data_IF_064058365882
#
_entry.id   IF_064058365882
#
_cell.length_a   1.000
_cell.length_b   1.000
_cell.length_c   1.000
_cell.angle_alpha   90.00
_cell.angle_beta   90.00
_cell.angle_gamma   90.00
#
_symmetry.space_group_name_H-M   'P 1'
#
loop_
_entity.id
_entity.type
_entity.pdbx_description
1 polymer ?
#
# COMPACT_ATOMS: atom_id res chain seq x y z
N UNK A 1 53.81 9.31 -10.52
CA UNK A 1 52.68 9.83 -11.65
C UNK A 1 51.76 9.57 -11.09
N UNK A 2 50.73 10.34 -10.26
CA UNK A 2 49.36 10.15 -9.61
C UNK A 2 48.86 10.78 -11.15
N UNK A 3 47.96 8.92 -10.95
CA UNK A 3 46.47 9.21 -11.79
C UNK A 3 45.59 10.29 -11.56
N UNK A 4 45.17 11.38 -12.16
CA UNK A 4 44.43 12.29 -12.14
C UNK A 4 42.75 11.55 -12.04
N UNK A 5 42.19 11.12 -11.20
CA UNK A 5 40.98 10.71 -10.60
C UNK A 5 39.88 11.48 -11.46
N UNK A 6 39.29 11.04 -12.20
CA UNK A 6 38.62 11.42 -13.50
C UNK A 6 37.58 12.49 -12.74
N UNK A 7 37.14 13.87 -12.91
CA UNK A 7 36.82 15.32 -12.57
C UNK A 7 35.83 14.76 -13.31
N UNK A 8 34.67 14.19 -13.42
CA UNK A 8 33.67 14.20 -14.39
C UNK A 8 33.04 15.99 -14.88
N UNK A 9 32.99 16.53 -15.83
CA UNK A 9 32.81 17.09 -16.59
C UNK A 9 31.02 17.83 -16.15
N UNK A 10 30.27 16.96 -15.99
CA UNK A 10 28.91 17.12 -15.81
C UNK A 10 28.64 17.61 -14.41
N UNK A 11 28.42 19.12 -13.59
CA UNK A 11 28.29 19.53 -12.76
C UNK A 11 26.75 19.41 -12.44
N UNK A 12 25.82 19.53 -13.08
CA UNK A 12 24.61 19.55 -13.09
C UNK A 12 23.65 17.37 -13.28
N UNK A 13 24.82 17.07 -13.15
CA UNK A 13 24.54 15.33 -12.84
C UNK A 13 24.19 15.14 -11.34
N UNK A 14 22.60 13.69 -11.64
CA UNK A 14 22.83 13.66 -10.32
C UNK A 14 22.72 12.22 -9.95
N UNK A 15 23.30 11.27 -8.88
CA UNK A 15 23.50 10.35 -8.66
C UNK A 15 21.74 9.53 -8.50
N UNK A 16 21.48 8.72 -9.19
CA UNK A 16 19.61 7.90 -9.06
C UNK A 16 19.88 7.46 -7.88
N UNK A 17 20.68 6.89 -6.46
CA UNK A 17 20.65 6.61 -5.35
C UNK A 17 19.72 8.24 -4.75
N UNK A 18 20.28 9.41 -4.57
CA UNK A 18 19.96 10.92 -4.28
C UNK A 18 17.86 10.64 -5.12
N UNK A 19 17.82 10.26 -5.88
CA UNK A 19 16.57 10.48 -6.39
C UNK A 19 15.34 9.04 -5.67
N UNK A 20 15.75 7.81 -5.84
CA UNK A 20 15.03 7.15 -4.92
C UNK A 20 15.13 7.35 -3.67
N UNK A 21 16.56 7.60 -2.76
CA UNK A 21 16.38 7.89 -1.11
C UNK A 21 15.18 8.84 -1.00
N UNK A 22 15.23 9.61 -1.69
CA UNK A 22 13.96 11.13 -1.75
C UNK A 22 12.53 10.80 -1.88
N UNK A 23 12.29 9.66 -2.88
CA UNK A 23 11.26 9.66 -2.75
C UNK A 23 10.85 8.21 -2.29
N UNK A 24 11.92 7.64 -1.48
CA UNK A 24 11.52 6.21 -0.51
C UNK A 24 10.32 6.12 0.33
N UNK A 25 10.96 7.57 1.10
CA UNK A 25 9.87 7.64 2.21
C UNK A 25 7.91 7.39 1.90
N UNK A 26 7.85 8.63 0.84
CA UNK A 26 6.57 8.97 0.45
C UNK A 26 6.14 7.63 0.20
N UNK A 27 6.64 6.77 -0.65
CA UNK A 27 6.28 5.76 -1.59
C UNK A 27 5.52 4.56 -0.30
N UNK A 28 6.26 4.52 0.53
CA UNK A 28 6.16 3.81 1.80
C UNK A 28 5.02 4.26 2.45
N UNK A 29 4.81 5.40 2.64
CA UNK A 29 3.91 5.99 3.11
C UNK A 29 2.58 5.95 2.37
N UNK A 30 2.66 5.88 1.39
CA UNK A 30 1.29 5.39 0.67
C UNK A 30 0.72 3.91 0.70
N UNK A 31 2.14 3.46 0.20
CA UNK A 31 1.46 1.42 1.00
C UNK A 31 0.66 1.41 1.75
N UNK A 32 1.51 2.39 3.19
CA UNK A 32 0.50 2.21 4.85
C UNK A 32 -0.26 2.45 4.73
N UNK A 33 -0.52 3.29 3.68
CA UNK A 33 -1.99 4.94 3.71
C UNK A 33 -3.12 3.64 3.27
N UNK A 34 -2.87 2.62 1.91
CA UNK A 34 -3.80 2.51 0.99
C UNK A 34 -3.75 0.87 1.38
N UNK A 35 -2.67 0.37 2.56
CA UNK A 35 -3.08 -0.79 2.77
C UNK A 35 -2.87 -1.57 4.43
N UNK A 36 -3.48 -2.74 4.17
CA UNK A 36 -3.03 -2.92 6.07
C UNK A 36 -2.52 -4.54 5.39
N UNK A 37 -1.22 -5.36 5.95
CA UNK A 37 -0.87 -6.47 5.64
C UNK A 37 -1.17 -7.79 5.60
N UNK A 38 -2.44 -7.86 6.39
CA UNK A 38 -3.00 -8.69 6.76
C UNK A 38 -4.54 -8.71 6.36
N UNK A 39 -5.32 -7.10 5.68
CA UNK A 39 -6.29 -7.21 5.10
C UNK A 39 -6.38 -6.74 3.60
N UNK A 40 -5.19 -6.30 3.33
CA UNK A 40 -5.36 -6.04 1.42
C UNK A 40 -4.60 -4.74 1.29
N UNK A 41 -4.59 -4.53 0.24
CA UNK A 41 -4.13 -3.49 -0.76
C UNK A 41 -5.04 -2.54 -1.71
N UNK A 42 -5.25 -1.61 -1.43
CA UNK A 42 -6.01 -0.81 -2.63
C UNK A 42 -4.73 -0.41 -3.63
N UNK A 43 -4.93 -1.62 -4.46
CA UNK A 43 -4.19 -1.57 -5.77
C UNK A 43 -4.02 -0.39 -6.46
N UNK A 44 -5.20 0.09 -7.19
CA UNK A 44 -4.84 1.07 -8.19
C UNK A 44 -5.03 2.62 -7.52
N UNK A 45 -5.55 2.92 -6.31
CA UNK A 45 -5.46 3.89 -5.50
C UNK A 45 -3.64 3.89 -5.28
N UNK A 46 -3.19 3.38 -4.80
CA UNK A 46 -1.94 3.23 -4.23
C UNK A 46 -0.87 3.64 -5.41
N UNK A 47 -1.07 3.19 -6.75
CA UNK A 47 -0.12 2.78 -8.01
C UNK A 47 -0.18 3.99 -8.30
N UNK A 48 -2.07 4.85 -8.31
CA UNK A 48 -2.00 5.96 -8.91
C UNK A 48 -0.91 6.68 -7.77
N UNK A 49 -1.41 7.02 -6.50
CA UNK A 49 -0.61 7.52 -5.82
C UNK A 49 1.10 7.45 -5.81
N UNK A 50 1.77 6.56 -6.17
CA UNK A 50 3.21 6.25 -6.21
C UNK A 50 3.68 6.97 -7.47
N UNK A 51 2.67 6.28 -8.46
CA UNK A 51 2.68 7.12 -9.74
C UNK A 51 2.82 8.46 -9.92
N UNK A 52 2.03 9.41 -9.06
CA UNK A 52 1.89 11.16 -9.19
C UNK A 52 3.13 11.51 -8.09
N UNK A 53 3.51 10.95 -6.86
CA UNK A 53 4.77 10.72 -6.21
C UNK A 53 5.89 11.19 -7.24
N UNK A 54 6.12 9.81 -7.65
CA UNK A 54 7.40 9.68 -8.57
C UNK A 54 7.24 11.04 -9.78
N UNK A 55 6.18 11.03 -10.09
CA UNK A 55 6.40 12.22 -11.89
C UNK A 55 7.07 13.82 -11.02
N UNK A 56 6.16 14.05 -9.92
CA UNK A 56 6.30 15.50 -9.24
C UNK A 56 7.77 15.45 -8.79
N UNK A 57 7.84 14.57 -8.17
CA UNK A 57 9.41 14.46 -6.87
C UNK A 57 10.44 14.61 -8.55
N UNK A 58 10.29 13.80 -9.77
CA UNK A 58 11.18 13.76 -10.57
C UNK A 58 10.76 15.15 -11.33
N UNK A 59 9.87 15.69 -11.87
CA UNK A 59 10.04 17.13 -11.94
C UNK A 59 10.32 18.14 -11.66
N UNK A 60 10.37 18.08 -10.02
CA UNK A 60 11.30 18.70 -8.95
C UNK A 60 12.66 18.95 -9.25
N UNK A 61 13.22 17.66 -9.28
CA UNK A 61 15.01 17.14 -9.63
C UNK A 61 15.47 17.51 -10.81
N UNK A 62 14.55 17.62 -11.68
CA UNK A 62 15.19 17.38 -12.98
C UNK A 62 15.12 19.00 -13.29
N UNK A 63 14.73 20.23 -12.70
CA UNK A 63 14.93 21.86 -12.81
C UNK A 63 16.21 22.18 -12.30
N UNK A 64 16.94 21.08 -11.71
CA UNK A 64 18.78 21.42 -10.88
C UNK A 64 19.52 20.95 -11.81
N UNK A 65 18.88 19.86 -13.25
CA UNK A 65 19.83 19.18 -14.42
C UNK A 65 20.04 19.88 -15.65
N UNK A 66 20.92 19.56 -16.15
CA UNK A 66 21.03 19.85 -17.85
C UNK A 66 20.43 18.96 -18.36
N UNK A 67 20.79 19.03 -19.70
CA UNK A 67 20.05 17.97 -20.60
C UNK A 67 20.24 16.40 -20.64
N UNK A 68 22.25 16.47 -20.01
CA UNK A 68 22.68 15.23 -20.10
C UNK A 68 22.34 14.70 -19.00
N UNK A 69 22.39 14.91 -18.20
CA UNK A 69 21.43 15.28 -16.29
C UNK A 69 19.95 13.96 -16.03
N UNK A 70 19.36 14.88 -16.88
CA UNK A 70 17.84 14.45 -17.17
C UNK A 70 17.95 13.51 -18.42
N UNK A 71 18.27 13.03 -19.40
CA UNK A 71 18.39 12.03 -19.87
C UNK A 71 19.01 10.34 -18.95
N UNK A 72 20.05 11.03 -18.34
CA UNK A 72 20.74 10.07 -17.48
C UNK A 72 19.87 9.58 -16.14
N UNK A 73 19.13 10.47 -15.71
CA UNK A 73 17.91 10.02 -14.74
C UNK A 73 17.28 9.04 -15.54
N UNK A 74 16.38 10.05 -16.38
CA UNK A 74 15.85 8.76 -16.84
C UNK A 74 16.14 7.52 -17.39
N UNK A 75 17.18 7.91 -17.77
CA UNK A 75 17.59 6.10 -18.47
C UNK A 75 17.73 5.34 -16.85
N UNK A 76 18.33 5.77 -16.31
CA UNK A 76 18.85 5.06 -14.91
C UNK A 76 17.44 4.68 -14.21
N UNK A 77 16.67 5.53 -14.02
CA UNK A 77 15.18 5.88 -13.46
C UNK A 77 14.67 4.11 -14.46
N UNK A 78 14.72 4.42 -16.03
CA UNK A 78 13.62 3.11 -16.06
C UNK A 78 14.36 1.54 -15.93
N UNK A 79 15.66 1.74 -15.71
CA UNK A 79 16.28 0.61 -15.54
C UNK A 79 15.90 -0.18 -13.78
N UNK A 80 16.04 0.96 -13.02
CA UNK A 80 15.90 0.40 -12.04
C UNK A 80 14.24 0.74 -10.80
N UNK A 81 13.64 1.50 -12.25
CA UNK A 81 12.26 1.45 -11.04
C UNK A 81 11.40 0.18 -10.46
N UNK A 82 11.43 -0.70 -11.35
CA UNK A 82 10.56 -2.16 -11.41
C UNK A 82 11.66 -2.70 -9.78
N UNK A 83 12.29 -2.61 -9.88
CA UNK A 83 13.30 -3.48 -8.56
C UNK A 83 13.33 -2.35 -7.15
N UNK A 84 13.10 -1.47 -7.64
CA UNK A 84 13.44 -0.28 -6.17
C UNK A 84 11.44 -0.18 -5.85
N UNK A 85 10.65 -0.40 -6.85
CA UNK A 85 9.09 -0.64 -6.38
C UNK A 85 8.92 -1.86 -5.94
N UNK A 86 9.25 -2.88 -6.50
CA UNK A 86 9.16 -4.26 -5.97
C UNK A 86 10.06 -4.28 -4.64
N UNK A 87 11.17 -4.18 -4.58
CA UNK A 87 11.59 -3.96 -2.52
C UNK A 87 10.67 -3.32 -1.32
N UNK A 88 10.13 -2.23 -1.93
CA UNK A 88 9.13 -1.22 -1.06
C UNK A 88 8.20 -1.88 -0.80
N UNK A 89 7.57 -2.81 -2.21
CA UNK A 89 6.05 -3.32 -1.17
C UNK A 89 6.43 -4.75 -0.54
N UNK A 90 7.77 -5.03 -0.99
CA UNK A 90 7.78 -6.49 -0.20
C UNK A 90 8.27 -5.95 1.19
N UNK A 91 9.00 -5.07 1.41
CA UNK A 91 9.68 -4.42 2.68
C UNK A 91 8.44 -4.08 4.02
N UNK A 92 6.82 -3.50 2.83
CA UNK A 92 5.77 -3.33 3.61
C UNK A 92 4.79 -4.59 3.65
N UNK A 93 5.39 -5.65 3.10
CA UNK A 93 4.29 -6.85 2.87
C UNK A 93 3.52 -7.05 1.94
N UNK A 94 3.37 -6.56 0.90
CA UNK A 94 2.59 -6.64 -0.41
C UNK A 94 3.74 -7.17 -1.60
N UNK A 95 2.68 -7.58 -2.43
CA UNK A 95 2.94 -8.25 -3.61
C UNK A 95 2.90 -7.13 -4.66
N UNK A 96 4.30 -6.47 -4.98
CA UNK A 96 4.16 -5.56 -6.14
C UNK A 96 3.27 -5.70 -7.53
N UNK A 97 2.38 -4.87 -8.33
CA UNK A 97 1.55 -5.34 -9.41
C UNK A 97 0.94 -4.24 -9.88
N UNK A 98 1.82 -2.97 -9.76
CA UNK A 98 1.48 -1.87 -10.22
C UNK A 98 1.57 -1.79 -11.63
N UNK A 99 2.25 -2.86 -12.44
CA UNK A 99 2.34 -3.36 -13.68
C UNK A 99 1.19 -3.99 -14.50
N UNK A 100 0.34 -4.90 -13.39
CA UNK A 100 -0.57 -5.41 -14.37
C UNK A 100 -1.79 -4.33 -14.83
N UNK A 101 -1.70 -5.30 -15.97
CA UNK A 101 -3.68 -4.57 -16.80
C UNK A 101 -4.53 -5.16 -16.34
N UNK A 102 -4.79 -5.90 -15.05
CA UNK A 102 -5.60 -6.83 -14.55
C UNK A 102 -6.47 -6.39 -13.62
N UNK A 103 -6.56 -5.39 -13.17
CA UNK A 103 -7.56 -4.59 -12.52
C UNK A 103 -8.92 -4.47 -13.21
N UNK A 104 -10.19 -5.43 -12.83
CA UNK A 104 -11.39 -4.89 -13.01
C UNK A 104 -11.60 -3.79 -12.04
N UNK A 105 -11.30 -2.85 -12.29
CA UNK A 105 -12.43 -1.16 -11.68
C UNK A 105 -13.81 -1.80 -11.56
N UNK A 106 -13.64 -1.92 -10.12
CA UNK A 106 -15.61 -2.24 -9.39
C UNK A 106 -15.29 -1.22 -8.34
N UNK A 107 -15.99 -0.21 -8.34
CA UNK A 107 -16.74 0.77 -7.11
C UNK A 107 -16.65 0.02 -6.42
N UNK A 108 -18.08 -0.68 -6.20
CA UNK A 108 -18.00 -1.13 -4.92
C UNK A 108 -17.41 -1.97 -4.33
N UNK A 109 -16.60 -3.01 -4.85
CA UNK A 109 -15.86 -4.09 -4.60
C UNK A 109 -14.30 -3.16 -4.23
N UNK A 110 -13.78 -1.89 -4.46
CA UNK A 110 -12.85 -1.23 -4.02
C UNK A 110 -13.17 -0.33 -2.80
N UNK A 111 -14.42 -0.41 -2.91
CA UNK A 111 -15.09 0.40 -1.80
C UNK A 111 -14.85 -0.49 -0.31
N UNK A 112 -15.40 -1.42 -0.80
CA UNK A 112 -15.71 -2.91 0.78
C UNK A 112 -14.59 -3.20 1.37
N UNK A 113 -13.40 -3.25 0.00
CA UNK A 113 -12.01 -3.26 0.55
C UNK A 113 -11.32 -2.37 1.30
N UNK A 114 -11.96 -0.66 0.82
CA UNK A 114 -11.46 0.22 1.77
C UNK A 114 -11.84 0.24 3.15
N UNK A 115 -13.56 -0.01 3.29
CA UNK A 115 -13.53 -0.27 4.48
C UNK A 115 -13.13 -1.18 5.47
N UNK A 116 -13.32 -2.47 4.88
CA UNK A 116 -12.07 -3.33 5.40
C UNK A 116 -10.87 -3.15 6.16
N UNK A 117 -9.94 -2.20 4.96
CA UNK A 117 -8.74 -2.07 5.59
C UNK A 117 -8.71 -0.89 6.89
N UNK A 118 -10.03 -0.09 6.35
CA UNK A 118 -10.31 1.06 7.44
C UNK A 118 -10.48 0.24 8.94
N UNK A 119 -11.41 -0.47 8.60
CA UNK A 119 -11.55 -1.36 10.05
C UNK A 119 -10.23 -1.55 10.70
N UNK A 120 -9.43 -2.74 9.45
CA UNK A 120 -8.22 -3.18 10.21
C UNK A 120 -7.43 -2.35 10.96
N UNK A 121 -7.14 -1.22 10.83
CA UNK A 121 -6.39 -0.27 10.90
C UNK A 121 -6.70 0.17 12.17
N UNK A 122 -8.32 0.70 12.42
CA UNK A 122 -8.96 0.84 13.79
C UNK A 122 -9.20 0.13 15.07
N UNK A 123 -8.72 -1.44 14.21
CA UNK A 123 -9.00 -2.53 15.20
C UNK A 123 -7.89 -2.68 16.24
N UNK A 124 -6.40 -2.60 14.96
CA UNK A 124 -5.19 -2.79 15.32
C UNK A 124 -5.10 -1.85 16.59
N UNK A 125 -5.40 -0.74 16.64
CA UNK A 125 -5.18 0.92 17.41
C UNK A 125 -6.13 0.54 18.96
N UNK A 126 -7.13 0.19 18.49
CA UNK A 126 -8.12 0.12 19.65
C UNK A 126 -7.94 -0.94 20.62
N UNK A 127 -7.83 -1.93 19.57
CA UNK A 127 -6.79 -3.53 20.46
C UNK A 127 -5.59 -3.32 21.42
N UNK A 128 -4.76 -2.40 20.88
CA UNK A 128 -3.42 -2.00 21.69
C UNK A 128 -3.56 -0.94 22.67
N UNK A 129 -4.53 -0.16 22.76
CA UNK A 129 -5.40 0.76 23.65
C UNK A 129 -5.65 -0.10 25.17
N UNK A 130 -6.85 -1.06 24.36
CA UNK A 130 -7.23 -2.05 25.69
C UNK A 130 -6.67 -3.13 26.03
N UNK A 131 -5.39 -3.20 25.64
CA UNK A 131 -4.85 -4.45 26.19
C UNK A 131 -3.91 -3.94 26.90
N UNK A 132 -3.25 -2.43 26.47
CA UNK A 132 -2.12 -1.88 27.24
C UNK A 132 -2.95 -1.40 28.74
N UNK A 133 -3.90 -0.91 28.75
CA UNK A 133 -4.93 -0.94 30.11
C UNK A 133 -6.54 -1.37 30.32
N UNK A 134 -6.20 -3.05 30.67
CA UNK A 134 -7.20 -3.63 30.62
C UNK A 134 -8.31 -3.39 31.75
N UNK A 135 -9.53 -2.39 31.29
CA UNK A 135 -10.58 -2.41 32.02
C UNK A 135 -11.89 -3.32 31.04
N UNK A 136 -12.37 -3.85 32.10
CA UNK A 136 -13.47 -4.61 31.91
C UNK A 136 -14.46 -3.75 31.07
N UNK A 137 -14.70 -2.67 31.51
CA UNK A 137 -15.86 -1.84 30.74
C UNK A 137 -14.98 -1.96 28.90
N UNK A 138 -13.94 -1.41 29.33
CA UNK A 138 -13.21 -0.86 27.89
C UNK A 138 -13.13 -2.36 26.89
N UNK A 139 -13.13 -3.57 27.32
CA UNK A 139 -13.30 -4.70 26.64
C UNK A 139 -14.80 -4.83 25.92
N UNK A 140 -15.45 -4.72 27.39
CA UNK A 140 -17.32 -4.77 26.55
C UNK A 140 -17.48 -4.05 25.39
N UNK A 141 -17.03 -2.25 25.83
CA UNK A 141 -16.89 -1.61 24.62
C UNK A 141 -16.30 -2.10 23.72
N UNK A 142 -15.05 -2.63 23.21
CA UNK A 142 -14.61 -3.17 22.73
C UNK A 142 -15.20 -4.40 21.50
N UNK A 143 -15.56 -4.79 22.15
CA UNK A 143 -16.06 -6.00 21.84
C UNK A 143 -17.75 -5.77 20.93
N UNK A 144 -18.51 -4.91 21.66
CA UNK A 144 -19.54 -4.23 21.10
C UNK A 144 -19.33 -3.73 19.74
N UNK A 145 -18.41 -2.51 19.99
CA UNK A 145 -17.66 -2.01 18.49
C UNK A 145 -17.75 -3.42 17.06
N UNK A 146 -16.61 -4.63 17.68
CA UNK A 146 -16.59 -5.60 16.91
C UNK A 146 -17.74 -5.93 16.36
N UNK A 147 -18.89 -6.06 16.91
CA UNK A 147 -20.16 -6.77 16.83
C UNK A 147 -20.97 -5.62 16.06
N UNK A 148 -21.02 -4.39 15.71
CA UNK A 148 -21.34 -3.11 15.06
C UNK A 148 -20.81 -3.39 13.74
N UNK A 149 -19.24 -3.40 13.87
CA UNK A 149 -18.54 -3.69 13.09
C UNK A 149 -18.60 -4.82 11.58
N UNK A 150 -18.74 -6.12 12.46
CA UNK A 150 -19.07 -7.25 11.64
C UNK A 150 -20.52 -7.45 11.39
N UNK A 151 -21.24 -6.84 11.86
CA UNK A 151 -22.58 -6.71 11.30
C UNK A 151 -22.96 -5.60 9.71
N UNK A 152 -22.27 -4.42 9.70
CA UNK A 152 -22.27 -3.65 8.80
C UNK A 152 -21.81 -4.51 7.33
N UNK A 153 -20.35 -4.68 7.96
CA UNK A 153 -19.48 -5.43 6.91
C UNK A 153 -20.52 -6.69 6.24
N UNK A 154 -20.73 -7.50 7.17
CA UNK A 154 -21.07 -8.96 6.79
C UNK A 154 -22.33 -8.49 5.63
N UNK A 155 -23.38 -7.88 6.07
CA UNK A 155 -24.53 -7.18 5.04
C UNK A 155 -24.16 -6.89 4.18
N UNK A 156 -23.27 -5.70 3.84
CA UNK A 156 -22.59 -4.75 2.54
C UNK A 156 -21.60 -6.12 1.55
N UNK A 157 -20.62 -7.43 2.50
CA UNK A 157 -20.43 -8.05 1.83
C UNK A 157 -21.41 -9.24 0.73
N UNK A 158 -22.35 -9.62 1.57
CA UNK A 158 -23.70 -10.16 0.72
C UNK A 158 -24.12 -9.66 -0.10
N UNK A 159 -24.38 -8.03 -0.07
CA UNK A 159 -24.96 -7.51 -1.10
C UNK A 159 -23.83 -7.61 -2.25
N UNK A 160 -22.68 -8.20 -2.27
CA UNK A 160 -21.69 -7.51 -3.50
C UNK A 160 -21.27 -9.16 -3.86
N UNK A 161 -21.76 -10.27 -2.61
CA UNK A 161 -21.89 -11.65 -3.05
C UNK A 161 -23.12 -11.78 -4.12
N UNK A 162 -23.98 -11.28 -3.44
CA UNK A 162 -25.40 -11.32 -4.79
C UNK A 162 -25.32 -11.02 -6.21
N UNK A 163 -24.07 -10.24 -6.45
CA UNK A 163 -23.79 -9.68 -7.44
C UNK A 163 -22.75 -10.13 -8.60
N UNK A 164 -21.64 -10.62 -7.74
CA UNK A 164 -20.45 -11.12 -8.37
C UNK A 164 -20.02 -12.63 -7.99
N UNK A 165 -20.68 -13.18 -6.90
CA UNK A 165 -20.24 -14.70 -6.77
C UNK A 165 -18.80 -14.01 -5.42
N UNK A 166 -19.01 -15.25 -4.54
CA UNK A 166 -18.20 -14.93 -3.16
C UNK A 166 -16.62 -14.98 -3.74
N UNK A 167 -15.89 -16.30 -4.49
CA UNK A 167 -14.68 -16.03 -5.32
C UNK A 167 -14.39 -14.60 -5.72
N UNK A 168 -14.89 -13.84 -6.47
CA UNK A 168 -14.52 -12.95 -7.12
C UNK A 168 -14.51 -11.75 -6.05
N UNK A 169 -15.17 -11.84 -5.12
CA UNK A 169 -15.38 -11.03 -3.79
C UNK A 169 -14.02 -11.00 -3.02
N UNK A 170 -14.03 -12.46 -2.50
CA UNK A 170 -12.46 -12.82 -1.94
C UNK A 170 -11.47 -12.41 -2.29
N UNK A 171 -11.64 -12.38 -3.70
CA UNK A 171 -10.35 -12.20 -4.34
C UNK A 171 -9.54 -10.41 -4.20
N UNK A 172 -10.62 -9.50 -3.56
CA UNK A 172 -10.28 -8.19 -3.41
C UNK A 172 -9.30 -8.47 -2.32
N UNK A 173 -9.53 -9.18 -1.67
CA UNK A 173 -8.87 -9.23 -0.09
C UNK A 173 -7.56 -9.95 -0.10
N UNK A 174 -7.41 -10.09 -1.28
CA UNK A 174 -5.45 -10.65 -1.24
C UNK A 174 -4.64 -10.40 -0.76
N UNK A 175 -3.98 -10.82 0.21
CA UNK A 175 -2.86 -10.55 1.39
C UNK A 175 -1.72 -11.68 0.20
N UNK A 176 -0.45 -10.86 1.03
CA UNK A 176 1.01 -11.91 0.94
C UNK A 176 0.95 -13.07 1.13
N UNK A 177 -0.05 -13.48 2.56
CA UNK A 177 -0.07 -15.27 2.88
C UNK A 177 -1.68 -15.34 2.08
N UNK A 178 -2.31 -15.06 1.96
CA UNK A 178 -3.89 -15.43 1.47
C UNK A 178 -3.71 -14.48 -0.17
N UNK A 179 -3.00 -15.08 -1.43
CA UNK A 179 -2.66 -14.52 -2.70
C UNK A 179 -4.20 -14.82 -3.41
N UNK A 180 -4.64 -15.68 -3.46
CA UNK A 180 -6.37 -16.25 -4.04
C UNK A 180 -6.83 -15.89 -3.21
N UNK A 181 -6.55 -14.36 -2.55
CA UNK A 181 -8.57 -13.97 -1.52
C UNK A 181 -8.29 -14.93 -0.29
N UNK A 182 -9.30 -14.32 0.44
CA UNK A 182 -9.84 -15.18 1.09
C UNK A 182 -11.04 -14.22 2.10
N UNK A 183 -11.95 -15.02 2.53
CA UNK A 183 -13.18 -14.51 3.01
C UNK A 183 -13.04 -13.25 4.46
N UNK A 184 -13.25 -12.46 3.88
CA UNK A 184 -12.46 -11.28 4.53
C UNK A 184 -13.92 -11.17 6.04
N UNK A 185 -14.58 -11.59 5.88
CA UNK A 185 -15.51 -11.72 7.38
C UNK A 185 -14.98 -12.74 8.52
N UNK A 186 -13.76 -13.42 8.15
CA UNK A 186 -13.18 -14.36 9.24
C UNK A 186 -12.17 -13.15 10.14
N UNK A 187 -11.68 -12.31 10.01
CA UNK A 187 -11.35 -11.23 10.26
C UNK A 187 -11.76 -10.66 11.34
N UNK A 188 -13.27 -10.39 11.16
CA UNK A 188 -14.32 -10.01 12.72
C UNK A 188 -14.65 -10.69 13.45
N UNK A 189 -14.81 -12.12 12.91
CA UNK A 189 -15.09 -13.09 13.49
C UNK A 189 -14.10 -13.49 15.00
N UNK A 190 -12.52 -13.21 14.68
CA UNK A 190 -11.55 -13.79 15.49
C UNK A 190 -11.07 -12.43 15.81
N UNK A 191 -11.93 -10.98 16.03
CA UNK A 191 -11.32 -9.88 16.48
C UNK A 191 -11.77 -9.65 18.03
N UNK A 192 -12.97 -9.92 18.40
CA UNK A 192 -13.02 -9.93 19.98
C UNK A 192 -11.50 -10.49 21.15
N UNK A 193 -12.22 -9.74 22.54
CA UNK A 193 -11.12 -9.87 23.02
C UNK A 193 -11.93 -10.98 24.15
N UNK A 194 -11.38 -12.03 24.58
CA UNK A 194 -11.64 -12.92 25.38
C UNK A 194 -11.82 -12.42 26.91
#
# INVERSE_FOLDING_TARGET
MPDLQGYTIYTHDIDIKVFLDYIQGDIKNAIRKYGHKNCGLQQEEVCEKIRKIITTKKTHISEFLDEHGQQRLNSEWRIKKNGFLKKLFEEEGFIYMCHSKKYTDNPSLNQLLSKHIDFCKKKDVRRAEVVDNPAFSKCIQYNSWIESQRKTFTNEYLDNVSNFTSQTVDKYFSTKEHPQGRDPRLTYRHSKLD
#
